data_IF_933036027954
#
_entry.id   IF_933036027954
#
_cell.length_a   1.000
_cell.length_b   1.000
_cell.length_c   1.000
_cell.angle_alpha   90.00
_cell.angle_beta   90.00
_cell.angle_gamma   90.00
#
_symmetry.space_group_name_H-M   'P 1'
#
loop_
_entity.id
_entity.type
_entity.pdbx_description
1 polymer ?
#
# COMPACT_ATOMS: atom_id res chain seq x y z
N UNK A 1 -23.98 20.86 8.37
CA UNK A 1 -23.76 19.53 7.42
C UNK A 1 -22.68 20.54 5.93
N UNK A 2 -21.43 18.99 5.90
CA UNK A 2 -20.92 19.97 4.23
C UNK A 2 -21.77 19.77 3.18
N UNK A 3 -21.66 20.33 2.07
CA UNK A 3 -22.05 20.12 1.07
C UNK A 3 -22.16 18.49 0.27
N UNK A 4 -22.88 17.92 0.09
CA UNK A 4 -22.43 16.16 -0.21
C UNK A 4 -22.27 15.76 0.43
N UNK A 5 -22.76 15.70 2.02
CA UNK A 5 -22.52 14.58 3.62
C UNK A 5 -23.44 14.47 3.94
N UNK A 6 -23.76 12.99 4.51
CA UNK A 6 -24.87 12.98 5.51
C UNK A 6 -23.81 11.94 6.91
N UNK A 7 -24.25 12.61 7.93
CA UNK A 7 -23.59 12.30 9.33
C UNK A 7 -24.11 10.91 9.51
N UNK A 8 -23.16 10.28 9.66
CA UNK A 8 -22.62 8.56 9.93
C UNK A 8 -23.34 8.47 11.35
N UNK A 9 -23.69 7.06 11.34
CA UNK A 9 -23.86 6.64 12.49
C UNK A 9 -23.03 6.03 13.17
N UNK A 10 -22.94 6.43 14.76
CA UNK A 10 -21.97 5.81 15.45
C UNK A 10 -20.93 4.88 14.81
N UNK A 11 -21.79 3.86 14.54
CA UNK A 11 -21.31 2.33 14.07
C UNK A 11 -20.57 2.34 12.66
N UNK A 12 -20.67 3.47 11.60
CA UNK A 12 -20.14 3.46 10.34
C UNK A 12 -18.82 4.30 10.95
N UNK A 13 -19.28 5.43 11.44
CA UNK A 13 -18.26 6.39 12.02
C UNK A 13 -16.60 5.70 12.94
N UNK A 14 -17.14 4.71 13.49
CA UNK A 14 -15.99 3.94 14.54
C UNK A 14 -15.31 2.84 13.03
N UNK A 15 -16.23 2.41 13.22
CA UNK A 15 -15.74 1.30 11.67
C UNK A 15 -14.92 2.32 10.55
N UNK A 16 -14.99 3.09 10.00
CA UNK A 16 -14.39 4.08 9.04
C UNK A 16 -13.00 4.38 9.90
N UNK A 17 -13.38 4.94 10.86
CA UNK A 17 -11.99 6.03 11.69
C UNK A 17 -11.18 4.80 11.78
N UNK A 18 -11.41 3.87 12.16
CA UNK A 18 -10.74 2.01 12.78
C UNK A 18 -9.94 2.18 11.47
N UNK A 19 -10.68 2.07 10.21
CA UNK A 19 -9.86 1.29 9.28
C UNK A 19 -9.05 2.09 9.05
N UNK A 20 -9.02 3.88 8.75
CA UNK A 20 -7.99 5.29 8.62
C UNK A 20 -7.02 5.18 9.48
N UNK A 21 -7.30 4.04 10.78
CA UNK A 21 -6.05 4.48 11.60
C UNK A 21 -4.90 2.82 11.60
N UNK A 22 -6.15 2.01 11.05
CA UNK A 22 -4.95 0.58 10.26
C UNK A 22 -4.58 0.95 9.03
N UNK A 23 -4.75 1.64 8.20
CA UNK A 23 -4.24 2.35 6.59
C UNK A 23 -3.12 3.26 7.42
N UNK A 24 -2.98 3.99 8.00
CA UNK A 24 -1.97 5.04 8.82
C UNK A 24 -1.36 4.00 9.00
N UNK A 25 -1.13 3.42 10.26
CA UNK A 25 -0.11 2.75 10.78
C UNK A 25 0.05 1.16 9.67
N UNK A 26 -0.46 0.81 8.80
CA UNK A 26 0.28 0.10 7.42
C UNK A 26 1.05 0.97 6.68
N UNK A 27 0.68 2.40 6.41
CA UNK A 27 1.22 3.25 5.77
C UNK A 27 3.06 3.45 6.77
N UNK A 28 2.65 3.24 7.89
CA UNK A 28 4.40 3.67 8.75
C UNK A 28 4.97 2.29 8.61
N UNK A 29 4.61 1.38 8.55
CA UNK A 29 5.30 0.29 8.31
C UNK A 29 5.98 -0.21 7.08
N UNK A 30 4.98 -0.03 5.82
CA UNK A 30 5.48 0.70 4.58
C UNK A 30 6.93 1.60 4.70
N UNK A 31 6.89 2.44 5.23
CA UNK A 31 7.72 3.28 4.91
C UNK A 31 8.92 3.05 6.08
N UNK A 32 8.78 1.93 6.92
CA UNK A 32 10.47 1.56 7.46
C UNK A 32 10.70 0.31 6.44
N UNK A 33 9.94 -0.30 6.08
CA UNK A 33 10.22 -1.36 5.12
C UNK A 33 11.13 -0.88 3.82
N UNK A 34 10.54 0.31 3.85
CA UNK A 34 10.96 1.51 2.45
C UNK A 34 12.73 1.97 2.83
N UNK A 35 12.76 2.16 4.11
CA UNK A 35 13.67 2.69 4.40
C UNK A 35 15.20 1.23 4.50
N UNK A 36 15.04 0.48 4.45
CA UNK A 36 15.62 -1.05 4.49
C UNK A 36 15.99 -0.94 3.59
N UNK A 37 14.54 -1.53 2.58
CA UNK A 37 14.57 -2.37 1.20
C UNK A 37 14.36 -1.57 -0.05
N UNK A 38 14.37 -2.19 -1.18
CA UNK A 38 14.24 -1.21 -2.49
C UNK A 38 12.60 -1.36 -2.90
N UNK A 39 12.32 0.09 -3.31
CA UNK A 39 10.73 0.27 -3.82
C UNK A 39 10.39 -0.52 -4.62
N UNK A 40 11.53 -1.62 -5.85
CA UNK A 40 10.94 -2.44 -6.59
C UNK A 40 10.75 -4.10 -5.87
N UNK A 41 10.88 -3.84 -4.58
CA UNK A 41 10.70 -5.10 -4.04
C UNK A 41 9.97 -5.11 -3.05
N UNK A 42 9.59 -4.11 -2.17
CA UNK A 42 8.71 -3.41 -0.95
C UNK A 42 7.53 -3.63 -1.70
N UNK A 43 7.20 -2.67 -2.21
CA UNK A 43 5.95 -2.26 -2.69
C UNK A 43 5.47 -3.65 -3.16
N UNK A 44 6.05 -4.57 -4.46
CA UNK A 44 5.51 -5.66 -4.89
C UNK A 44 5.12 -6.16 -3.72
N UNK A 45 5.98 -6.61 -2.81
CA UNK A 45 5.74 -7.94 -1.61
C UNK A 45 4.69 -7.20 -0.80
N UNK A 46 4.41 -6.10 -0.25
CA UNK A 46 2.86 -5.58 0.15
C UNK A 46 1.67 -5.85 -0.32
N UNK A 47 2.05 -5.79 -2.03
CA UNK A 47 1.05 -5.53 -2.77
C UNK A 47 0.20 -6.99 -2.94
N UNK A 48 1.62 -7.89 -3.11
CA UNK A 48 0.88 -9.23 -3.13
C UNK A 48 0.30 -10.01 -1.80
N UNK A 49 0.80 -9.51 -0.84
CA UNK A 49 0.59 -9.84 0.56
C UNK A 49 -0.74 -9.34 0.90
N UNK A 50 -1.49 -8.56 0.39
CA UNK A 50 -2.80 -7.61 1.11
C UNK A 50 -3.53 -8.74 0.25
N UNK A 51 -3.50 -8.82 -0.89
CA UNK A 51 -5.04 -10.38 -0.93
C UNK A 51 -4.84 -11.73 -0.92
N UNK A 52 -3.52 -11.95 -0.62
CA UNK A 52 -3.28 -13.18 0.18
C UNK A 52 -4.53 -13.12 1.72
N UNK A 53 -3.85 -12.13 2.24
CA UNK A 53 -4.41 -11.74 4.00
C UNK A 53 -6.15 -11.96 3.57
N UNK A 54 -6.38 -10.99 2.49
CA UNK A 54 -7.90 -11.04 2.26
C UNK A 54 -8.54 -11.93 2.12
N UNK A 55 -7.98 -12.86 1.50
CA UNK A 55 -8.49 -14.15 1.14
C UNK A 55 -8.64 -15.13 2.22
N UNK A 56 -7.47 -14.91 2.86
CA UNK A 56 -7.37 -15.80 4.53
C UNK A 56 -8.58 -15.46 5.41
N UNK A 57 -9.08 -14.37 5.26
CA UNK A 57 -10.13 -13.72 6.32
C UNK A 57 -11.29 -14.10 5.22
N UNK A 58 -11.35 -14.36 3.80
CA UNK A 58 -12.62 -14.49 3.44
C UNK A 58 -12.94 -16.03 4.21
N UNK A 59 -11.93 -16.73 4.05
CA UNK A 59 -11.98 -18.27 3.88
C UNK A 59 -12.64 -18.43 5.12
N UNK A 60 -12.51 -17.82 6.20
CA UNK A 60 -13.20 -18.14 7.53
C UNK A 60 -14.76 -17.88 7.62
N UNK A 61 -15.13 -17.55 5.89
CA UNK A 61 -16.52 -17.45 6.38
C UNK A 61 -16.78 -18.18 5.23
N UNK A 62 -16.10 -18.36 3.82
CA UNK A 62 -16.58 -19.59 2.83
C UNK A 62 -15.89 -20.43 2.44
N UNK A 63 -16.02 -21.39 1.76
CA UNK A 63 -15.26 -22.35 1.07
C UNK A 63 -14.46 -22.02 0.22
N UNK A 64 -13.04 -21.68 -0.28
CA UNK A 64 -12.63 -21.41 -0.96
C UNK A 64 -12.06 -22.00 -2.88
N UNK A 65 -12.61 -21.68 -3.47
CA UNK A 65 -12.68 -21.85 -4.92
C UNK A 65 -11.13 -22.45 -5.81
N UNK A 66 -11.34 -23.37 -6.24
CA UNK A 66 -10.39 -24.49 -7.10
C UNK A 66 -9.35 -23.39 -7.79
N UNK A 67 -10.15 -21.69 -8.53
CA UNK A 67 -9.16 -21.29 -9.24
C UNK A 67 -8.92 -19.99 -8.45
N UNK A 68 -8.89 -19.97 -6.76
CA UNK A 68 -8.27 -19.11 -6.24
C UNK A 68 -7.72 -19.65 -5.27
N UNK A 69 -7.46 -20.99 -5.20
CA UNK A 69 -6.38 -21.59 -4.90
C UNK A 69 -5.16 -21.71 -5.61
N UNK A 70 -5.35 -22.05 -7.20
CA UNK A 70 -4.12 -21.79 -8.02
C UNK A 70 -3.93 -19.88 -8.08
N UNK A 71 -4.86 -19.04 -8.06
CA UNK A 71 -4.38 -17.62 -8.04
C UNK A 71 -3.25 -17.73 -6.67
N UNK A 72 -3.70 -18.05 -5.81
CA UNK A 72 -2.83 -18.68 -4.35
C UNK A 72 -1.75 -18.62 -4.91
N UNK A 73 -0.98 -20.05 -5.23
CA UNK A 73 -0.26 -20.61 -5.50
C UNK A 73 0.42 -19.67 -6.80
N UNK A 74 0.08 -19.23 -7.60
CA UNK A 74 0.83 -18.06 -8.81
C UNK A 74 1.34 -16.91 -8.12
N UNK A 75 0.57 -16.60 -7.23
CA UNK A 75 0.79 -15.11 -6.46
C UNK A 75 2.48 -15.79 -5.36
N UNK A 76 2.24 -16.73 -4.37
CA UNK A 76 3.21 -17.16 -4.15
C UNK A 76 4.41 -17.53 -4.85
N UNK A 77 4.30 -18.06 -6.18
CA UNK A 77 5.64 -18.35 -6.72
C UNK A 77 5.88 -17.36 -7.45
N UNK A 78 5.14 -15.85 -7.87
CA UNK A 78 5.78 -14.90 -8.32
C UNK A 78 6.45 -14.08 -7.49
N UNK A 79 5.81 -13.84 -5.66
CA UNK A 79 6.74 -13.48 -4.72
C UNK A 79 8.28 -13.99 -4.62
N UNK A 80 8.05 -15.65 -4.37
CA UNK A 80 9.42 -15.84 -4.97
C UNK A 80 10.38 -15.80 -5.57
N UNK A 81 10.07 -15.47 -6.99
CA UNK A 81 10.71 -15.13 -7.90
C UNK A 81 11.11 -13.58 -7.87
N UNK A 82 10.31 -12.63 -7.21
CA UNK A 82 10.53 -11.44 -7.46
C UNK A 82 11.94 -11.17 -6.71
N UNK A 83 11.89 -12.15 -5.38
CA UNK A 83 12.99 -11.94 -3.81
C UNK A 83 13.98 -13.09 -3.98
N UNK A 84 14.29 -14.16 -5.24
CA UNK A 84 15.40 -14.56 -5.09
C UNK A 84 16.00 -14.36 -5.22
N UNK A 85 16.46 -13.31 -6.35
CA UNK A 85 17.61 -12.40 -6.79
C UNK A 85 18.41 -11.82 -5.59
N UNK A 86 17.85 -11.36 -4.44
CA UNK A 86 18.22 -10.63 -3.28
C UNK A 86 18.50 -11.49 -2.36
N UNK A 87 18.62 -12.90 -2.38
CA UNK A 87 19.15 -13.75 -1.44
C UNK A 87 20.47 -13.55 -1.33
N UNK A 88 21.16 -12.93 -2.49
CA UNK A 88 22.69 -12.66 -1.98
C UNK A 88 23.40 -11.79 -1.79
N UNK A 89 22.67 -11.57 -0.42
CA UNK A 89 23.21 -10.48 0.56
C UNK A 89 22.57 -9.61 1.33
N UNK A 90 21.52 -9.27 0.96
CA UNK A 90 20.95 -8.05 1.43
C UNK A 90 18.97 -8.01 2.08
N UNK A 91 19.20 -9.68 2.64
CA UNK A 91 17.94 -10.14 2.86
C UNK A 91 17.62 -9.99 4.46
N UNK A 92 16.80 -8.42 5.03
CA UNK A 92 16.31 -7.99 6.29
C UNK A 92 15.29 -8.89 6.92
N UNK A 93 15.24 -9.63 8.17
CA UNK A 93 14.18 -10.30 7.98
C UNK A 93 13.01 -9.04 8.61
N UNK A 94 14.10 -7.90 8.95
CA UNK A 94 13.36 -7.09 9.68
C UNK A 94 12.15 -5.98 8.79
N UNK A 95 12.84 -6.20 7.58
CA UNK A 95 12.21 -5.91 6.34
C UNK A 95 11.06 -5.89 5.77
N UNK A 96 10.76 -7.95 6.08
CA UNK A 96 10.04 -8.37 5.95
C UNK A 96 8.67 -8.54 6.74
N UNK A 97 9.15 -8.06 8.17
CA UNK A 97 8.41 -8.08 9.26
C UNK A 97 7.35 -6.68 9.13
N UNK A 98 8.56 -5.70 8.50
CA UNK A 98 7.83 -4.37 8.51
C UNK A 98 6.49 -4.57 7.29
N UNK A 99 7.32 -5.29 5.91
CA UNK A 99 5.95 -5.73 4.66
C UNK A 99 4.75 -6.46 4.89
N UNK A 100 5.02 -7.65 6.13
CA UNK A 100 3.87 -8.22 6.05
C UNK A 100 2.72 -7.54 7.56
N UNK A 101 3.47 -6.57 8.61
CA UNK A 101 2.65 -5.56 9.24
C UNK A 101 1.88 -4.45 8.14
N UNK A 102 2.88 -3.95 7.46
CA UNK A 102 2.18 -3.39 6.43
C UNK A 102 1.14 -3.88 5.96
N UNK A 103 0.82 -4.79 5.05
CA UNK A 103 -0.06 -5.93 4.15
C UNK A 103 -1.10 -6.26 5.48
N UNK A 104 -1.07 -6.67 6.72
CA UNK A 104 -2.19 -6.95 7.54
C UNK A 104 -2.98 -5.55 7.88
N UNK A 105 -2.22 -4.25 8.10
CA UNK A 105 -2.66 -3.08 8.19
C UNK A 105 -3.71 -2.63 7.22
N UNK A 106 -2.83 -2.87 5.83
CA UNK A 106 -3.51 -2.45 4.79
C UNK A 106 -4.89 -3.67 4.61
N UNK A 107 -4.88 -4.43 4.56
CA UNK A 107 -6.01 -5.46 3.68
C UNK A 107 -6.94 -5.30 5.49
N UNK A 108 -6.87 -5.22 6.48
CA UNK A 108 -8.23 -5.12 7.67
C UNK A 108 -8.42 -3.68 7.44
N UNK A 109 -7.74 -2.26 6.90
CA UNK A 109 -8.09 -1.57 6.82
C UNK A 109 -9.49 -1.57 5.65
N UNK A 110 -8.66 -2.05 4.43
CA UNK A 110 -9.63 -2.34 3.39
C UNK A 110 -11.03 -3.14 3.76
N UNK A 111 -11.31 -4.04 4.39
CA UNK A 111 -12.46 -4.55 4.76
C UNK A 111 -13.38 -3.79 5.41
N UNK A 112 -12.51 -3.02 6.50
CA UNK A 112 -13.41 -2.33 7.37
C UNK A 112 -14.05 -1.04 6.42
N UNK A 113 -13.30 -0.76 6.10
CA UNK A 113 -13.85 0.60 4.87
C UNK A 113 -14.46 -0.54 3.84
N UNK A 114 -14.74 -1.13 3.39
CA UNK A 114 -15.69 -2.05 2.32
C UNK A 114 -17.06 -1.70 3.23
N UNK A 115 -16.72 -2.18 4.60
CA UNK A 115 -18.28 -2.23 5.56
C UNK A 115 -18.59 -0.93 5.46
N UNK A 116 -17.99 0.03 5.96
CA UNK A 116 -18.60 1.25 6.29
C UNK A 116 -19.23 1.81 4.40
N UNK A 117 -18.44 1.59 3.72
CA UNK A 117 -19.02 2.08 1.93
C UNK A 117 -20.03 1.13 1.94
N UNK A 118 -20.68 0.12 2.48
CA UNK A 118 -21.79 -0.51 2.33
C UNK A 118 -22.97 0.11 2.70
N UNK A 119 -22.90 0.95 3.57
CA UNK A 119 -23.60 1.55 4.32
C UNK A 119 -24.19 3.08 4.34
N UNK A 120 -23.09 3.72 3.73
CA UNK A 120 -22.96 5.06 3.50
C UNK A 120 -22.48 5.72 2.27
N UNK A 121 -22.88 6.53 1.93
CA UNK A 121 -22.39 7.21 0.19
C UNK A 121 -20.42 7.53 0.92
N UNK A 122 -19.96 7.22 -0.07
CA UNK A 122 -18.51 7.54 -0.80
C UNK A 122 -17.93 9.21 0.09
N UNK A 123 -18.59 10.28 -0.17
CA UNK A 123 -17.89 11.31 0.17
C UNK A 123 -18.06 11.47 1.77
N UNK A 124 -19.38 10.87 2.51
CA UNK A 124 -19.50 10.91 3.55
C UNK A 124 -18.54 9.77 4.21
N UNK A 125 -18.46 9.02 4.20
CA UNK A 125 -17.22 7.88 4.26
C UNK A 125 -16.06 8.40 4.62
N UNK A 126 -15.31 9.22 3.19
CA UNK A 126 -14.10 9.49 3.08
C UNK A 126 -14.29 10.46 3.79
N UNK A 127 -15.01 11.62 4.17
CA UNK A 127 -14.81 13.03 4.99
C UNK A 127 -14.54 12.34 6.51
N UNK A 128 -15.82 11.68 6.85
CA UNK A 128 -15.87 11.41 8.26
C UNK A 128 -14.78 10.32 8.73
N UNK A 129 -14.48 9.56 7.75
CA UNK A 129 -13.20 8.34 8.58
C UNK A 129 -11.91 9.01 8.79
N UNK A 130 -11.49 10.30 7.92
CA UNK A 130 -10.22 11.39 8.35
C UNK A 130 -10.21 12.14 9.83
N UNK A 131 -11.43 12.60 9.97
CA UNK A 131 -11.85 12.87 11.46
C UNK A 131 -10.99 12.35 12.30
N UNK A 132 -10.55 11.28 12.81
CA UNK A 132 -9.89 10.23 13.90
C UNK A 132 -8.49 11.02 13.81
N UNK A 133 -8.00 11.33 12.42
CA UNK A 133 -6.63 11.32 12.22
C UNK A 133 -6.15 13.07 13.33
N UNK A 134 -7.16 13.88 13.36
CA UNK A 134 -7.34 14.75 14.56
C UNK A 134 -6.86 14.79 15.86
N UNK A 135 -7.40 14.22 16.63
CA UNK A 135 -7.58 13.32 18.05
C UNK A 135 -5.91 12.29 17.65
N UNK A 136 -5.74 11.69 16.49
CA UNK A 136 -4.95 10.71 16.76
C UNK A 136 -3.34 11.43 16.60
N UNK A 137 -3.72 12.68 16.13
CA UNK A 137 -2.08 13.86 15.67
C UNK A 137 -2.05 14.17 17.43
N UNK A 138 -2.89 14.60 18.37
CA UNK A 138 -3.62 15.44 19.47
C UNK A 138 -2.44 14.30 20.33
N UNK A 139 -3.01 12.99 20.57
CA UNK A 139 -1.95 12.01 21.20
C UNK A 139 -0.85 11.78 21.16
N UNK A 140 -0.26 12.01 19.54
CA UNK A 140 1.03 11.88 19.10
C UNK A 140 1.96 13.09 19.95
N UNK A 141 1.34 14.01 19.89
CA UNK A 141 2.07 15.18 20.80
C UNK A 141 1.99 15.40 22.14
N UNK A 142 0.81 14.48 22.34
CA UNK A 142 1.62 14.22 23.92
C UNK A 142 2.82 13.87 24.54
N UNK A 143 3.34 12.61 23.63
CA UNK A 143 4.38 12.02 23.75
C UNK A 143 5.70 12.95 23.27
N UNK A 144 6.78 13.53 24.75
CA UNK A 144 7.76 14.15 24.25
C UNK A 144 8.33 13.75 23.09
N UNK A 145 9.23 12.57 22.83
CA UNK A 145 10.26 12.09 21.94
C UNK A 145 9.37 12.47 20.50
N UNK A 146 8.21 12.72 20.11
CA UNK A 146 7.81 12.49 18.80
C UNK A 146 7.04 14.06 18.76
N UNK A 147 6.61 14.39 19.88
CA UNK A 147 6.39 16.21 19.92
C UNK A 147 7.51 17.12 19.45
N UNK A 148 9.08 16.54 20.11
CA UNK A 148 10.46 17.43 19.40
C UNK A 148 11.10 17.09 18.40
N UNK A 149 10.39 16.36 17.93
CA UNK A 149 11.04 15.52 16.49
C UNK A 149 9.84 16.65 15.77
N UNK A 150 8.52 16.26 15.58
CA UNK A 150 7.52 17.36 14.95
C UNK A 150 7.77 18.84 14.46
N UNK A 151 7.97 19.26 16.11
CA UNK A 151 7.56 20.40 16.51
C UNK A 151 9.36 21.09 16.16
N UNK A 152 10.40 20.43 16.67
CA UNK A 152 11.46 21.45 16.67
C UNK A 152 12.78 20.80 15.83
N UNK A 153 11.93 19.61 14.70
CA UNK A 153 12.79 19.55 13.60
C UNK A 153 13.04 20.51 12.62
N UNK A 154 13.98 20.99 12.98
CA UNK A 154 14.90 21.86 11.35
C UNK A 154 14.70 20.99 10.20
N UNK A 155 13.64 20.38 9.89
CA UNK A 155 13.31 19.43 8.83
C UNK A 155 14.23 20.10 7.38
N UNK A 156 14.20 19.30 6.41
CA UNK A 156 14.61 20.10 5.32
C UNK A 156 13.83 21.59 4.66
N UNK A 157 13.75 22.51 5.05
CA UNK A 157 13.27 23.94 4.21
C UNK A 157 13.16 23.76 2.58
N UNK A 158 11.67 22.90 2.53
CA UNK A 158 11.81 22.80 1.31
C UNK A 158 10.98 23.98 0.40
N UNK A 159 12.22 24.59 -0.36
CA UNK A 159 11.35 25.48 -0.90
C UNK A 159 10.22 25.16 -1.92
N UNK A 160 9.30 25.36 -1.82
CA UNK A 160 8.07 24.69 -2.76
C UNK A 160 7.96 25.66 -4.33
N UNK A 161 8.53 26.51 -4.60
CA UNK A 161 8.88 27.35 -5.84
C UNK A 161 10.31 26.67 -6.50
N UNK A 162 10.93 26.18 -6.03
CA UNK A 162 12.08 25.32 -6.33
C UNK A 162 11.62 24.00 -7.38
N UNK A 163 12.62 24.16 -8.01
CA UNK A 163 12.27 22.52 -9.25
C UNK A 163 12.21 21.35 -8.08
N UNK A 164 13.31 20.99 -6.99
CA UNK A 164 12.86 19.90 -6.05
C UNK A 164 11.58 20.36 -5.10
N UNK A 165 10.97 21.17 -5.01
CA UNK A 165 9.87 21.32 -4.50
C UNK A 165 8.58 21.00 -5.50
N UNK A 166 8.59 21.32 -6.64
CA UNK A 166 8.05 21.23 -7.70
C UNK A 166 7.73 20.01 -7.87
N UNK A 167 9.12 18.88 -7.78
CA UNK A 167 8.98 17.40 -7.79
C UNK A 167 8.33 16.80 -7.12
N UNK A 168 8.59 17.16 -5.47
CA UNK A 168 7.84 16.70 -4.12
C UNK A 168 6.35 17.03 -4.32
N UNK A 169 5.73 18.29 -4.25
CA UNK A 169 4.42 18.10 -4.59
C UNK A 169 4.04 17.32 -5.95
N UNK A 170 4.29 17.49 -6.78
CA UNK A 170 4.12 16.58 -8.27
C UNK A 170 4.14 15.37 -7.34
N UNK A 171 5.01 14.33 -6.54
CA UNK A 171 4.84 13.17 -5.84
C UNK A 171 3.69 13.29 -4.72
N UNK A 172 3.50 13.85 -4.04
CA UNK A 172 2.41 14.19 -2.72
C UNK A 172 0.97 14.41 -3.58
N UNK A 173 0.80 15.41 -4.85
CA UNK A 173 -0.55 15.12 -5.58
C UNK A 173 -0.66 13.95 -5.91
N UNK A 174 -0.11 13.16 -6.59
CA UNK A 174 0.12 11.89 -7.36
C UNK A 174 -0.48 10.68 -6.52
N UNK A 175 0.18 10.99 -4.89
CA UNK A 175 -0.17 10.14 -4.17
C UNK A 175 -1.89 10.20 -3.85
N UNK A 176 -1.73 11.45 -3.32
CA UNK A 176 -3.22 11.89 -2.79
C UNK A 176 -4.46 11.43 -3.69
N UNK A 177 -4.04 11.73 -5.16
CA UNK A 177 -4.95 11.34 -6.49
C UNK A 177 -5.40 9.97 -6.59
N UNK A 178 -4.24 8.95 -6.43
CA UNK A 178 -4.40 8.05 -6.53
C UNK A 178 -4.84 6.85 -5.27
N UNK A 179 -4.64 7.25 -4.53
CA UNK A 179 -5.48 6.98 -2.81
C UNK A 179 -6.72 7.43 -3.37
N UNK A 180 -7.03 8.23 -3.63
CA UNK A 180 -8.46 9.23 -3.82
C UNK A 180 -9.67 8.34 -4.87
N UNK A 181 -8.80 7.81 -6.31
CA UNK A 181 -9.29 6.57 -6.97
C UNK A 181 -9.45 5.39 -6.38
N UNK A 182 -8.10 5.10 -5.70
CA UNK A 182 -8.21 3.72 -5.29
C UNK A 182 -9.42 3.41 -4.19
N UNK A 183 -9.97 4.66 -3.23
CA UNK A 183 -10.90 4.66 -2.59
C UNK A 183 -12.44 4.70 -3.27
N UNK A 184 -12.04 5.08 -4.40
CA UNK A 184 -13.67 5.61 -4.86
C UNK A 184 -13.80 4.21 -5.75
N UNK A 185 -12.59 3.39 -6.15
CA UNK A 185 -12.65 1.96 -6.83
C UNK A 185 -13.01 1.04 -5.94
N UNK A 186 -13.01 1.15 -4.65
CA UNK A 186 -13.74 -0.01 -3.49
C UNK A 186 -14.84 0.80 -3.19
N UNK A 187 -15.11 1.75 -3.37
CA UNK A 187 -16.71 2.33 -2.78
C UNK A 187 -17.86 1.32 -4.21
N UNK A 188 -17.06 1.36 -5.44
CA UNK A 188 -17.89 0.75 -6.55
C UNK A 188 -18.06 -0.37 -5.95
N UNK A 189 -16.90 -1.44 -6.00
CA UNK A 189 -16.26 -2.53 -6.91
C UNK A 189 -15.74 -3.44 -5.44
N UNK A 190 -15.44 -5.00 -5.55
CA UNK A 190 -14.49 -5.62 -4.20
C UNK A 190 -13.98 -5.20 -4.32
N UNK A 191 -12.58 -4.86 -3.08
CA UNK A 191 -11.77 -4.60 -2.73
C UNK A 191 -10.94 -5.68 -3.30
N UNK A 192 -11.34 -6.97 -3.63
CA UNK A 192 -10.19 -8.46 -4.15
C UNK A 192 -10.16 -7.55 -5.71
N UNK A 193 -10.95 -6.93 -6.38
CA UNK A 193 -10.61 -6.57 -7.91
C UNK A 193 -10.35 -5.20 -7.78
N UNK A 194 -10.32 -4.69 -6.55
CA UNK A 194 -9.39 -3.33 -6.79
C UNK A 194 -7.61 -3.82 -6.64
N UNK A 195 -8.06 -4.19 -5.68
CA UNK A 195 -6.45 -4.70 -5.79
C UNK A 195 -5.91 -5.74 -6.73
N UNK A 196 -6.40 -6.10 -7.16
CA UNK A 196 -6.17 -7.33 -8.66
C UNK A 196 -5.81 -5.99 -9.77
N UNK A 197 -5.67 -4.59 -10.00
CA UNK A 197 -5.55 -4.40 -10.64
C UNK A 197 -3.76 -3.56 -10.30
N UNK A 198 -3.34 -3.07 -8.71
CA UNK A 198 -2.63 -3.16 -8.45
C UNK A 198 -1.18 -4.10 -9.29
N UNK A 199 -1.13 -5.19 -9.82
CA UNK A 199 -0.43 -5.65 -10.90
C UNK A 199 0.30 -5.10 -11.46
N UNK A 200 -0.65 -4.06 -12.27
CA UNK A 200 -0.24 -3.08 -13.40
C UNK A 200 0.84 -2.37 -12.85
N UNK A 201 0.70 -2.24 -11.34
CA UNK A 201 1.10 -0.62 -10.93
C UNK A 201 2.83 -1.36 -10.78
N UNK A 202 2.82 -2.58 -9.91
CA UNK A 202 4.32 -3.38 -10.31
C UNK A 202 5.36 -3.14 -11.87
N UNK A 203 4.45 -3.59 -12.65
CA UNK A 203 5.24 -3.40 -14.11
C UNK A 203 5.71 -1.99 -13.99
N UNK A 204 4.91 -0.61 -13.56
CA UNK A 204 4.92 0.96 -13.88
C UNK A 204 6.69 0.66 -12.55
N UNK A 205 6.35 0.45 -11.72
CA UNK A 205 7.38 0.60 -11.02
C UNK A 205 9.21 0.15 -11.08
N UNK A 206 8.71 -0.90 -11.57
CA UNK A 206 9.74 -1.69 -12.29
C UNK A 206 10.83 -0.94 -13.92
N UNK A 207 9.57 -0.89 -14.56
CA UNK A 207 10.46 0.28 -15.41
C UNK A 207 10.78 1.26 -15.34
N UNK A 208 10.24 2.18 -14.09
CA UNK A 208 10.89 3.22 -13.28
C UNK A 208 12.23 3.44 -12.92
N UNK A 209 12.02 1.83 -11.64
CA UNK A 209 13.26 1.87 -11.22
C UNK A 209 14.69 1.16 -11.92
N UNK A 210 14.34 1.04 -12.94
CA UNK A 210 15.41 0.27 -14.77
C UNK A 210 16.01 1.93 -14.66
N UNK A 211 15.09 2.28 -15.47
CA UNK A 211 15.17 4.24 -16.52
C UNK A 211 15.49 5.05 -15.59
N UNK A 212 15.35 5.15 -14.10
CA UNK A 212 15.29 6.09 -13.25
C UNK A 212 17.13 5.45 -12.23
N UNK A 213 17.61 4.42 -12.16
CA UNK A 213 18.78 3.75 -11.77
C UNK A 213 19.86 3.56 -13.09
N UNK A 214 19.40 3.63 -14.30
CA UNK A 214 20.57 3.99 -15.30
C UNK A 214 20.70 5.67 -15.32
N UNK A 215 19.60 6.66 -15.41
CA UNK A 215 19.57 7.83 -15.28
C UNK A 215 19.93 8.47 -13.65
N UNK A 216 20.31 8.15 -12.70
CA UNK A 216 20.62 8.21 -11.24
C UNK A 216 21.61 7.48 -10.22
N UNK A 217 22.50 6.65 -10.75
CA UNK A 217 22.86 5.26 -10.77
C UNK A 217 23.71 5.38 -9.09
N UNK A 218 23.97 6.89 -8.87
CA UNK A 218 24.17 7.23 -7.28
C UNK A 218 23.46 7.39 -6.43
N UNK A 219 22.34 7.82 -6.59
CA UNK A 219 20.87 7.43 -5.99
C UNK A 219 20.53 6.06 -5.99
N UNK A 220 20.21 5.08 -6.88
CA UNK A 220 19.70 3.85 -6.80
C UNK A 220 20.87 3.19 -6.94
N UNK A 221 21.44 2.16 -5.97
CA UNK A 221 22.12 1.04 -5.64
C UNK A 221 21.87 -0.49 -6.38
N UNK A 222 20.70 -0.06 -6.78
CA UNK A 222 20.52 -1.28 -7.60
C UNK A 222 21.31 -1.64 -9.10
N UNK A 223 21.93 -3.02 -9.04
CA UNK A 223 22.59 -3.48 -10.16
C UNK A 223 22.07 -4.25 -10.42
N UNK A 224 21.50 -4.23 -11.65
CA UNK A 224 20.71 -4.95 -13.03
C UNK A 224 21.64 -6.04 -13.33
N UNK A 225 21.91 -7.32 -13.00
CA UNK A 225 22.33 -8.36 -13.78
C UNK A 225 20.86 -8.76 -14.35
N UNK A 226 21.56 -9.99 -15.41
CA UNK A 226 20.60 -10.24 -16.27
C UNK A 226 19.76 -11.13 -15.84
N UNK A 227 20.08 -11.86 -14.44
CA UNK A 227 19.06 -12.80 -13.93
C UNK A 227 18.67 -12.38 -13.17
N UNK A 228 18.97 -10.94 -12.42
CA UNK A 228 18.28 -10.02 -11.41
C UNK A 228 16.89 -9.34 -12.74
N UNK A 229 17.32 -9.25 -13.42
CA UNK A 229 16.12 -8.79 -14.55
C UNK A 229 15.32 -9.73 -14.77
N UNK A 230 15.80 -10.81 -15.10
CA UNK A 230 14.94 -11.97 -15.69
C UNK A 230 13.94 -12.40 -14.57
N UNK A 231 14.32 -12.43 -13.25
CA UNK A 231 13.23 -12.81 -12.17
C UNK A 231 12.61 -12.40 -11.89
N UNK A 232 12.73 -10.80 -11.49
CA UNK A 232 11.68 -9.75 -11.43
C UNK A 232 11.21 -9.68 -12.51
N UNK A 233 10.90 -9.89 -14.14
CA UNK A 233 9.98 -10.48 -15.06
C UNK A 233 9.21 -10.99 -14.79
N UNK A 234 9.34 -12.25 -14.34
CA UNK A 234 8.90 -13.37 -14.45
C UNK A 234 8.17 -13.50 -13.59
N UNK A 235 8.37 -12.96 -12.27
CA UNK A 235 7.81 -12.48 -10.77
C UNK A 235 6.97 -11.77 -10.99
N UNK A 236 6.89 -10.46 -11.71
CA UNK A 236 5.57 -9.58 -11.84
C UNK A 236 5.09 -9.95 -12.84
N UNK A 237 4.87 -10.69 -13.71
CA UNK A 237 4.57 -11.20 -14.55
C UNK A 237 3.42 -12.28 -13.89
N UNK A 238 3.82 -13.37 -12.78
CA UNK A 238 3.12 -14.22 -12.37
C UNK A 238 2.33 -13.75 -11.37
N UNK A 239 2.83 -12.83 -10.53
CA UNK A 239 2.09 -11.59 -9.56
C UNK A 239 1.00 -11.12 -10.44
N UNK A 240 0.83 -10.51 -11.57
CA UNK A 240 -0.33 -10.24 -12.43
C UNK A 240 -1.04 -11.13 -12.62
N UNK A 241 -0.60 -12.25 -13.22
CA UNK A 241 -1.48 -13.42 -13.79
C UNK A 241 -2.22 -14.16 -12.15
N UNK A 242 -1.87 -13.93 -11.66
CA UNK A 242 -2.22 -14.42 -9.99
C UNK A 242 -3.58 -13.79 -9.53
N UNK A 243 -3.18 -12.21 -9.55
CA UNK A 243 -3.97 -11.35 -9.14
C UNK A 243 -5.28 -11.30 -10.66
N UNK A 244 -4.99 -11.10 -11.81
CA UNK A 244 -5.95 -11.51 -12.86
C UNK A 244 -6.98 -12.89 -12.44
N UNK A 245 -6.40 -14.32 -12.13
CA UNK A 245 -7.13 -14.81 -12.08
C UNK A 245 -7.82 -15.03 -10.55
N UNK A 246 -7.43 -14.11 -9.46
CA UNK A 246 -8.18 -13.92 -8.35
C UNK A 246 -9.31 -13.07 -8.23
N UNK A 247 -9.31 -12.37 -9.41
CA UNK A 247 -10.22 -11.37 -9.97
C UNK A 247 -11.20 -12.01 -10.93
N UNK A 248 -11.26 -13.20 -11.37
CA UNK A 248 -12.06 -13.80 -12.19
C UNK A 248 -12.96 -15.10 -11.59
N UNK A 249 -12.48 -15.19 -10.01
CA UNK A 249 -12.76 -16.59 -9.28
C UNK A 249 -14.22 -15.91 -8.91
#
# INVERSE_FOLDING_TARGET
CLPFTKIPSFEVFLIASLSTMLWTLGAYFMFKALKIGQVSRVIPIIGTAIPLILLIFASGTNAISENQTWAVLILIVGMIFLTLTAWKGKFNMLEIVFEILSAIGFALAYILLRQAYLKLDFFSVLIWSRLILIPFVLVVLTIPILRNKIITSKGLRINFLSREGFVFLGGQTSGVISEFLLLFSISLANPALVNSLQGTQYIFIFIFAIVLSRKFPTIFEEKYTLLNLFSKIIGIGLIVLGLYLLSTS
#
